data_IF_254873610624
#
_entry.id   IF_254873610624
#
_cell.length_a   1.000
_cell.length_b   1.000
_cell.length_c   1.000
_cell.angle_alpha   90.00
_cell.angle_beta   90.00
_cell.angle_gamma   90.00
#
_symmetry.space_group_name_H-M   'P 1'
#
loop_
_entity.id
_entity.type
_entity.pdbx_description
1 polymer ?
#
# COMPACT_ATOMS: atom_id res chain seq x y z
N UNK A 1 -4.22 -15.46 2.93
CA UNK A 1 -4.81 -14.24 2.90
C UNK A 1 -5.66 -13.86 2.41
N UNK A 2 -5.75 -14.00 1.22
CA UNK A 2 -6.68 -13.55 0.04
C UNK A 2 -8.15 -13.73 0.45
N UNK A 3 -8.72 -14.78 0.89
CA UNK A 3 -9.53 -15.50 1.41
C UNK A 3 -10.07 -15.48 2.85
N UNK A 4 -9.00 -15.24 3.39
CA UNK A 4 -8.97 -15.36 5.12
C UNK A 4 -9.00 -14.35 5.84
N UNK A 5 -9.37 -13.96 6.93
CA UNK A 5 -9.16 -12.54 7.57
C UNK A 5 -8.33 -13.05 8.37
N UNK A 6 -8.07 -12.38 9.90
CA UNK A 6 -6.70 -12.19 10.55
C UNK A 6 -7.06 -13.64 11.49
N UNK A 7 -8.17 -14.32 12.06
CA UNK A 7 -8.06 -15.16 13.11
C UNK A 7 -7.83 -16.48 11.87
N UNK A 8 -7.91 -16.55 10.50
CA UNK A 8 -7.56 -17.27 9.72
C UNK A 8 -9.20 -18.06 9.39
N UNK A 9 -10.14 -17.47 9.44
CA UNK A 9 -11.50 -18.03 9.28
C UNK A 9 -11.83 -17.44 7.56
N UNK A 10 -12.68 -18.21 6.83
CA UNK A 10 -12.99 -18.06 5.33
C UNK A 10 -13.47 -16.60 5.77
N UNK A 11 -13.46 -15.86 4.86
CA UNK A 11 -13.83 -14.32 4.52
C UNK A 11 -13.52 -14.22 3.07
N UNK A 12 -14.37 -13.53 2.59
CA UNK A 12 -14.28 -12.83 1.16
C UNK A 12 -13.85 -11.63 1.01
N UNK A 13 -13.87 -10.97 2.09
CA UNK A 13 -12.76 -9.89 1.81
C UNK A 13 -11.51 -9.55 1.99
N UNK A 14 -11.04 -11.25 2.75
CA UNK A 14 -10.02 -11.29 3.39
C UNK A 14 -8.99 -10.79 4.29
N UNK A 15 -7.90 -10.70 3.69
CA UNK A 15 -7.09 -9.20 4.95
C UNK A 15 -6.16 -8.53 3.81
N UNK A 16 -5.53 -7.65 4.25
CA UNK A 16 -4.27 -6.71 3.82
C UNK A 16 -3.26 -7.56 3.95
N UNK A 17 -2.41 -7.58 3.39
CA UNK A 17 -1.11 -8.72 3.29
C UNK A 17 0.00 -8.34 2.36
N UNK A 18 1.20 -8.31 2.94
CA UNK A 18 2.63 -7.80 2.00
C UNK A 18 3.04 -9.69 1.98
N UNK A 19 3.87 -10.26 0.99
CA UNK A 19 4.16 -10.99 1.19
C UNK A 19 6.02 -11.16 1.53
N UNK A 20 5.91 -11.89 2.43
CA UNK A 20 7.37 -12.41 3.29
C UNK A 20 8.33 -12.79 2.90
N UNK A 21 7.85 -13.41 1.74
CA UNK A 21 9.28 -13.62 0.87
C UNK A 21 10.12 -12.53 -0.14
N UNK A 22 9.41 -11.10 0.18
CA UNK A 22 10.00 -10.31 -0.37
C UNK A 22 10.04 -8.87 0.58
N UNK A 23 9.17 -8.85 1.31
CA UNK A 23 9.08 -7.69 2.01
C UNK A 23 9.16 -8.22 3.63
N UNK A 24 10.11 -7.63 4.72
CA UNK A 24 10.36 -7.66 5.95
C UNK A 24 8.94 -7.04 6.34
N UNK A 25 8.71 -7.33 8.01
CA UNK A 25 7.65 -7.55 8.60
C UNK A 25 7.57 -6.15 9.82
N UNK A 26 9.10 -5.65 8.97
CA UNK A 26 9.01 -4.09 9.86
C UNK A 26 8.79 -2.68 8.99
N UNK A 27 8.50 -3.24 7.70
CA UNK A 27 8.28 -2.36 6.55
C UNK A 27 9.52 -0.98 6.01
N UNK A 28 10.92 -2.28 6.76
CA UNK A 28 11.96 -1.09 6.69
C UNK A 28 12.53 -1.43 4.78
N UNK A 29 11.92 -1.93 4.35
CA UNK A 29 12.40 -1.82 2.73
C UNK A 29 12.07 -0.94 2.43
N UNK A 30 12.99 -0.83 1.14
CA UNK A 30 12.78 0.80 0.34
C UNK A 30 11.83 0.54 -0.35
N UNK A 31 10.80 -0.75 -0.61
CA UNK A 31 9.87 -1.01 -1.49
C UNK A 31 8.93 -1.71 -0.73
N UNK A 32 8.05 -1.03 -0.01
CA UNK A 32 7.04 -2.37 0.30
C UNK A 32 5.54 -2.63 -0.61
N UNK A 33 5.18 -3.33 -0.89
CA UNK A 33 3.90 -3.85 -1.75
C UNK A 33 2.74 -4.32 -0.66
N UNK A 34 1.76 -3.70 -0.49
CA UNK A 34 0.59 -4.84 0.38
C UNK A 34 -0.43 -4.27 -0.34
N UNK A 35 -0.89 -5.90 -0.35
CA UNK A 35 -2.52 -6.18 -1.01
C UNK A 35 -3.82 -6.07 -0.94
N UNK A 36 -4.66 -5.57 -1.49
CA UNK A 36 -5.93 -5.75 -0.80
C UNK A 36 -7.21 -6.09 -1.94
N UNK A 37 -8.12 -6.71 -1.53
CA UNK A 37 -9.41 -6.31 -2.39
C UNK A 37 -9.92 -5.20 -2.89
N UNK A 38 -10.42 -4.79 -3.80
CA UNK A 38 -11.26 -4.23 -4.15
C UNK A 38 -12.61 -4.14 -3.91
N UNK A 39 -13.51 -4.22 -2.43
CA UNK A 39 -14.59 -4.39 -2.31
C UNK A 39 -15.78 -3.41 -2.79
N UNK A 40 -16.67 -3.79 -3.38
CA UNK A 40 -18.03 -3.03 -4.15
C UNK A 40 -18.23 -1.89 -2.43
N UNK A 41 -18.43 -2.74 -1.36
CA UNK A 41 -18.87 -1.87 -0.85
C UNK A 41 -18.37 -1.26 0.18
N UNK A 42 -16.93 -0.58 -0.37
CA UNK A 42 -16.07 0.36 -0.26
C UNK A 42 -14.97 -0.05 0.85
N UNK A 43 -15.18 -1.07 1.58
CA UNK A 43 -14.47 -1.81 2.26
C UNK A 43 -12.87 -2.53 1.97
N UNK A 44 -12.04 -2.70 2.70
CA UNK A 44 -10.36 -3.22 2.05
C UNK A 44 -10.02 -1.94 1.22
N UNK A 45 -9.49 -2.27 0.16
CA UNK A 45 -9.21 -1.18 -0.81
C UNK A 45 -10.16 -0.65 -1.81
N UNK A 46 -11.35 -1.06 -1.89
CA UNK A 46 -12.81 -0.31 -2.23
C UNK A 46 -12.83 0.64 -2.71
N UNK A 47 -12.55 1.70 -2.14
CA UNK A 47 -12.44 3.05 -2.08
C UNK A 47 -10.88 4.26 -2.46
N UNK A 48 -9.97 2.99 -2.78
CA UNK A 48 -8.55 3.66 -3.45
C UNK A 48 -8.19 3.91 -4.34
N UNK A 49 -9.08 3.17 -5.30
CA UNK A 49 -9.01 3.86 -6.53
C UNK A 49 -9.43 5.40 -6.61
N UNK A 50 -10.78 5.41 -6.43
CA UNK A 50 -11.31 6.53 -6.82
C UNK A 50 -11.26 7.97 -5.65
N UNK A 51 -10.58 7.25 -4.73
CA UNK A 51 -10.05 8.24 -3.87
C UNK A 51 -8.42 9.18 -4.60
N UNK A 52 -7.49 8.10 -5.11
CA UNK A 52 -6.15 8.55 -5.78
C UNK A 52 -5.98 9.30 -7.35
N UNK A 53 -7.67 8.98 -8.15
CA UNK A 53 -7.83 9.65 -9.01
C UNK A 53 -8.21 10.81 -8.93
N UNK A 54 -8.80 11.44 -7.79
CA UNK A 54 -9.05 12.99 -7.38
C UNK A 54 -8.15 13.50 -6.39
N UNK A 55 -7.37 12.97 -5.90
CA UNK A 55 -6.39 13.32 -5.16
C UNK A 55 -5.82 15.02 -5.67
N UNK A 56 -6.11 15.46 -4.47
CA UNK A 56 -5.14 16.72 -4.58
C UNK A 56 -3.78 16.35 -3.26
N UNK A 57 -2.53 16.60 -3.86
CA UNK A 57 -1.35 16.19 -3.84
C UNK A 57 -0.99 16.97 -2.05
N UNK A 58 -1.79 17.46 -0.98
CA UNK A 58 -1.53 18.23 0.03
C UNK A 58 -1.07 17.36 1.55
N UNK A 59 -0.91 18.02 2.34
CA UNK A 59 -0.34 17.24 3.60
C UNK A 59 -1.30 16.49 4.05
N UNK A 60 -2.53 16.09 3.84
CA UNK A 60 -3.52 15.51 3.91
C UNK A 60 -3.49 13.81 3.40
N UNK A 61 -3.11 14.30 2.00
CA UNK A 61 -3.12 13.11 1.74
C UNK A 61 -1.97 12.35 1.67
N UNK A 62 -2.06 11.38 2.75
CA UNK A 62 -1.02 10.34 3.81
C UNK A 62 -2.36 8.97 3.66
N UNK A 63 -1.02 8.14 4.17
CA UNK A 63 -0.99 6.59 4.51
C UNK A 63 -0.77 6.68 6.18
N UNK A 64 -0.97 6.30 7.00
CA UNK A 64 -0.37 6.03 8.62
C UNK A 64 -0.67 4.71 8.60
N UNK A 65 0.98 4.04 8.81
CA UNK A 65 1.01 2.36 9.08
C UNK A 65 1.20 2.54 11.18
N UNK A 66 0.39 1.86 11.71
CA UNK A 66 0.65 1.78 12.94
C UNK A 66 1.27 0.19 13.13
N UNK A 67 2.51 0.23 14.03
CA UNK A 67 3.57 -1.40 14.12
C UNK A 67 3.23 -0.98 16.01
N UNK A 68 3.47 -2.52 16.35
CA UNK A 68 3.65 -1.97 17.54
C UNK A 68 4.82 -1.07 18.18
N UNK A 69 4.84 -0.37 18.65
CA UNK A 69 5.71 0.60 19.13
C UNK A 69 6.26 1.32 18.43
N UNK A 70 5.67 1.81 16.94
CA UNK A 70 6.08 2.76 15.52
C UNK A 70 4.95 2.87 15.02
N UNK A 71 4.77 4.60 14.69
CA UNK A 71 3.80 5.34 13.80
C UNK A 71 4.62 5.11 12.30
N UNK A 72 4.78 4.86 11.52
CA UNK A 72 5.27 5.40 10.20
C UNK A 72 4.00 6.53 9.19
N UNK A 73 4.34 7.78 8.74
CA UNK A 73 3.28 8.48 8.00
C UNK A 73 3.80 8.70 6.34
N UNK A 74 2.96 7.95 5.58
CA UNK A 74 3.64 8.50 4.18
C UNK A 74 2.91 8.96 3.31
N UNK A 75 3.60 9.99 2.77
CA UNK A 75 2.57 10.90 1.73
C UNK A 75 2.40 10.31 0.36
N UNK A 76 1.46 10.21 0.41
CA UNK A 76 1.19 9.99 -1.21
C UNK A 76 1.53 11.01 -2.83
N UNK A 77 2.39 10.45 -3.40
CA UNK A 77 2.50 10.99 -4.44
C UNK A 77 2.07 10.20 -5.87
N UNK A 78 1.45 9.41 -5.91
CA UNK A 78 0.57 8.68 -7.43
C UNK A 78 -0.25 7.83 -6.89
N UNK A 79 -1.43 8.00 -8.24
CA UNK A 79 -2.51 6.80 -8.15
C UNK A 79 -2.14 6.35 -9.64
N UNK A 80 -1.84 5.06 -10.43
CA UNK A 80 -1.85 4.82 -11.62
C UNK A 80 -2.32 3.47 -11.71
N UNK A 81 -2.92 3.20 -13.38
CA UNK A 81 -2.92 1.93 -13.55
C UNK A 81 -1.99 1.40 -13.80
N UNK A 82 -1.87 -0.15 -13.37
CA UNK A 82 -0.89 -1.06 -13.37
C UNK A 82 -1.28 -2.34 -14.26
N UNK A 83 -0.76 -3.20 -15.01
CA UNK A 83 -0.71 -4.46 -15.82
C UNK A 83 -0.96 -5.68 -14.06
N UNK A 84 -0.61 -6.85 -14.41
CA UNK A 84 -0.62 -8.36 -13.90
C UNK A 84 1.14 -8.59 -13.42
N UNK A 85 1.90 -7.46 -13.83
CA UNK A 85 3.20 -7.76 -13.69
C UNK A 85 3.32 -7.70 -11.70
N UNK A 86 4.18 -8.90 -11.13
CA UNK A 86 4.63 -8.92 -9.96
C UNK A 86 5.65 -8.12 -9.52
N UNK A 87 5.59 -6.92 -8.84
CA UNK A 87 6.53 -5.81 -8.75
C UNK A 87 7.60 -6.50 -8.21
N UNK A 88 7.79 -7.03 -6.66
CA UNK A 88 8.77 -7.35 -6.33
C UNK A 88 9.58 -8.31 -6.90
N UNK A 89 8.99 -9.48 -7.38
CA UNK A 89 9.28 -10.61 -8.22
C UNK A 89 10.63 -9.92 -9.42
N UNK A 90 10.30 -9.15 -10.35
CA UNK A 90 11.07 -8.45 -11.21
C UNK A 90 12.11 -7.17 -11.07
N UNK A 91 11.23 -6.63 -9.73
CA UNK A 91 12.57 -5.86 -9.05
C UNK A 91 12.83 -5.83 -7.79
N UNK A 92 14.51 -5.97 -7.67
CA UNK A 92 15.07 -5.81 -6.84
C UNK A 92 15.50 -4.23 -6.21
N UNK A 93 14.83 -4.01 -5.62
CA UNK A 93 14.87 -2.54 -5.07
C UNK A 93 15.89 -2.52 -3.73
N UNK A 94 16.60 -3.23 -3.61
CA UNK A 94 17.67 -3.26 -2.87
C UNK A 94 19.17 -2.57 -3.36
N UNK A 95 19.09 -2.67 -4.97
CA UNK A 95 19.56 -2.13 -6.08
C UNK A 95 19.46 -0.44 -6.60
N UNK A 96 20.32 0.72 -6.58
CA UNK A 96 19.86 1.80 -6.56
C UNK A 96 19.23 1.93 -7.63
N UNK A 97 19.91 1.06 -8.89
CA UNK A 97 19.48 1.37 -10.08
C UNK A 97 18.07 0.82 -10.65
N UNK A 98 18.04 -0.65 -9.78
CA UNK A 98 16.66 -0.27 -10.52
C UNK A 98 15.69 -0.13 -9.53
N UNK A 99 15.79 0.78 -8.32
CA UNK A 99 14.96 1.72 -7.94
C UNK A 99 15.01 3.02 -8.45
N UNK A 100 15.95 3.44 -9.17
CA UNK A 100 15.98 4.89 -9.78
C UNK A 100 15.14 4.46 -10.66
N UNK A 101 15.17 3.26 -12.07
CA UNK A 101 14.95 3.20 -13.45
C UNK A 101 13.43 3.06 -13.08
N UNK A 102 12.83 2.43 -12.37
CA UNK A 102 11.19 1.75 -11.59
C UNK A 102 10.68 3.26 -11.93
N UNK A 103 11.13 4.29 -10.71
CA UNK A 103 10.99 5.56 -10.71
C UNK A 103 10.57 6.75 -11.79
N UNK A 104 11.48 6.53 -13.04
CA UNK A 104 12.21 7.12 -13.67
C UNK A 104 10.94 6.42 -14.85
N UNK A 105 9.99 5.47 -14.90
CA UNK A 105 9.25 4.57 -15.77
C UNK A 105 8.33 5.14 -15.40
N UNK A 106 7.80 5.56 -14.09
CA UNK A 106 6.83 6.03 -13.41
C UNK A 106 6.15 7.31 -14.23
N UNK A 107 7.69 8.01 -14.02
CA UNK A 107 7.42 9.66 -14.52
C UNK A 107 7.03 9.84 -15.79
N UNK A 108 7.95 8.87 -16.41
CA UNK A 108 7.45 8.62 -18.06
C UNK A 108 5.77 8.30 -18.71
N UNK A 109 5.14 7.12 -17.67
CA UNK A 109 4.05 6.97 -17.79
C UNK A 109 3.18 7.98 -17.01
N UNK A 110 3.03 8.55 -16.25
CA UNK A 110 2.69 10.22 -16.03
C UNK A 110 2.26 10.86 -17.02
N UNK A 111 3.53 11.01 -18.05
CA UNK A 111 3.38 12.19 -18.87
C UNK A 111 3.35 11.65 -20.33
N UNK A 112 3.40 10.15 -20.70
CA UNK A 112 3.01 9.75 -22.04
C UNK A 112 1.84 8.65 -22.06
N UNK A 113 0.75 8.88 -22.66
CA UNK A 113 -0.57 7.72 -21.89
C UNK A 113 -0.26 6.25 -22.97
N UNK A 114 0.84 6.76 -24.11
CA UNK A 114 1.23 5.56 -25.23
C UNK A 114 2.18 4.57 -24.03
N UNK A 115 2.98 4.86 -22.86
CA UNK A 115 3.92 3.98 -22.27
C UNK A 115 3.12 2.87 -22.23
N UNK A 116 4.17 1.68 -22.42
CA UNK A 116 3.68 0.27 -22.30
C UNK A 116 4.49 0.30 -21.25
N UNK A 117 4.21 -0.46 -20.00
CA UNK A 117 5.26 -0.70 -19.02
C UNK A 117 5.37 -2.20 -18.99
N UNK A 118 4.70 -3.28 -19.89
CA UNK A 118 4.75 -4.72 -20.19
C UNK A 118 6.30 -4.99 -21.20
N UNK A 119 6.18 -3.46 -22.08
CA UNK A 119 7.43 -3.65 -23.07
C UNK A 119 8.95 -3.48 -22.05
N UNK A 120 8.64 -2.98 -20.77
CA UNK A 120 9.78 -2.54 -20.22
C UNK A 120 9.56 -3.32 -18.53
N UNK A 121 8.86 -4.29 -18.58
CA UNK A 121 8.96 -5.77 -17.53
C UNK A 121 8.20 -4.92 -16.25
N UNK A 122 8.38 -3.17 -15.75
CA UNK A 122 7.88 -2.38 -14.74
C UNK A 122 6.13 -2.01 -14.82
N UNK A 123 5.46 -2.48 -15.73
CA UNK A 123 3.62 -2.71 -15.50
C UNK A 123 3.21 -2.11 -15.52
N UNK A 124 3.42 -0.62 -15.67
CA UNK A 124 2.60 0.39 -15.64
C UNK A 124 1.88 0.74 -16.91
N UNK A 125 0.64 0.96 -16.94
CA UNK A 125 -0.82 0.54 -17.66
C UNK A 125 -1.11 2.42 -17.87
N UNK A 126 -0.61 3.00 -18.40
CA UNK A 126 -1.55 4.72 -18.27
C UNK A 126 -2.56 4.81 -19.36
N UNK A 127 -2.88 4.10 -20.18
CA UNK A 127 -3.73 4.17 -21.08
C UNK A 127 -4.71 3.44 -20.61
N UNK A 128 -4.91 2.59 -19.84
CA UNK A 128 -5.68 1.73 -18.93
C UNK A 128 -6.55 2.50 -18.14
N UNK A 129 -6.36 3.63 -17.55
CA UNK A 129 -7.63 4.63 -16.69
C UNK A 129 -6.74 6.02 -16.69
N UNK A 130 -6.85 6.31 -15.37
CA UNK A 130 -6.46 7.74 -14.97
C UNK A 130 -5.48 7.73 -14.30
N UNK A 131 -4.28 8.41 -14.59
CA UNK A 131 -3.11 8.30 -13.91
C UNK A 131 -3.17 10.40 -12.88
N UNK A 132 -2.72 10.05 -11.79
CA UNK A 132 -2.81 11.18 -10.92
C UNK A 132 -1.25 10.71 -10.28
N UNK A 133 -0.12 11.59 -10.51
CA UNK A 133 0.61 11.63 -9.98
C UNK A 133 1.98 13.61 -9.90
N UNK A 134 2.21 13.55 -8.60
CA UNK A 134 2.92 14.51 -8.40
C UNK A 134 4.44 14.49 -8.73
N UNK A 135 4.43 14.72 -9.61
CA UNK A 135 5.82 14.82 -10.56
C UNK A 135 6.93 15.29 -9.17
N UNK A 136 6.62 16.46 -9.24
CA UNK A 136 7.53 16.87 -7.70
C UNK A 136 8.28 16.11 -6.47
N UNK A 137 7.23 15.26 -6.06
CA UNK A 137 7.69 14.77 -5.12
C UNK A 137 7.94 13.05 -5.08
N UNK A 138 8.20 12.81 -6.95
CA UNK A 138 8.75 11.31 -6.99
C UNK A 138 10.51 10.98 -5.84
N UNK A 139 10.22 9.53 -5.45
CA UNK A 139 10.94 9.18 -4.49
C UNK A 139 12.22 8.78 -5.30
N UNK A 140 13.47 9.16 -4.48
CA UNK A 140 15.03 9.08 -4.74
C UNK A 140 15.31 7.67 -4.02
N UNK A 141 16.36 7.20 -4.50
CA UNK A 141 17.31 6.32 -3.45
C UNK A 141 17.58 6.99 -2.28
N UNK A 142 17.29 6.18 -1.62
CA UNK A 142 17.16 6.01 0.13
C UNK A 142 15.63 6.54 0.85
N UNK A 143 15.03 6.85 -0.31
CA UNK A 143 13.45 6.75 0.57
C UNK A 143 12.90 5.74 0.54
N UNK A 144 12.21 5.41 1.60
CA UNK A 144 11.41 4.60 1.71
C UNK A 144 9.74 4.60 1.06
N UNK A 145 9.36 3.58 -0.08
CA UNK A 145 8.61 3.85 -0.40
C UNK A 145 7.04 2.74 -0.08
N UNK A 146 6.01 3.02 0.21
CA UNK A 146 4.70 2.25 0.43
C UNK A 146 3.60 1.97 -1.33
N UNK A 147 4.04 1.20 -1.65
CA UNK A 147 2.61 0.54 -2.59
C UNK A 147 1.67 0.13 -2.35
N UNK A 148 0.69 0.68 -2.63
CA UNK A 148 -0.99 -0.13 -2.04
C UNK A 148 -1.27 -0.66 -3.75
N UNK A 149 -1.88 -1.71 -3.45
CA UNK A 149 -2.02 -2.62 -5.18
C UNK A 149 -3.12 -2.95 -4.81
N UNK A 150 -4.37 -2.20 -5.05
CA UNK A 150 -5.44 -3.04 -5.72
C UNK A 150 -5.80 -3.70 -7.07
N UNK A 151 -7.06 -4.58 -7.02
CA UNK A 151 -7.57 -4.85 -8.37
C UNK A 151 -8.56 -3.79 -9.25
N UNK A 152 -7.85 -2.79 -10.26
CA UNK A 152 -8.61 -1.98 -10.97
C UNK A 152 -10.22 -2.09 -11.19
N UNK A 153 -11.27 -1.01 -10.89
CA UNK A 153 -12.50 -0.98 -11.10
C UNK A 153 -13.04 -1.91 -12.48
N UNK A 154 -13.82 -2.51 -12.71
CA UNK A 154 -14.33 -3.15 -13.74
C UNK A 154 -13.15 -3.78 -14.52
N UNK A 155 -12.09 -3.60 -14.48
CA UNK A 155 -11.12 -4.18 -15.48
C UNK A 155 -10.15 -5.46 -14.31
N UNK A 156 -9.96 -6.78 -14.69
CA UNK A 156 -9.39 -7.76 -14.08
C UNK A 156 -7.94 -7.90 -14.52
N UNK A 157 -7.40 -7.15 -15.82
CA UNK A 157 -6.05 -7.48 -16.06
C UNK A 157 -5.37 -6.97 -15.77
N UNK A 158 -5.80 -5.07 -14.88
CA UNK A 158 -5.16 -4.46 -14.68
C UNK A 158 -5.26 -4.03 -12.92
N UNK A 159 -4.27 -3.30 -12.58
CA UNK A 159 -4.35 -2.79 -11.07
C UNK A 159 -4.76 -1.88 -10.87
N UNK A 160 -4.38 -0.95 -10.10
CA UNK A 160 -4.45 0.13 -9.67
C UNK A 160 -3.45 0.24 -8.39
N UNK A 161 -2.46 1.26 -8.29
CA UNK A 161 -1.50 1.99 -7.63
C UNK A 161 -1.40 3.05 -6.78
N UNK A 162 -1.74 2.70 -5.60
CA UNK A 162 -1.30 4.23 -4.77
C UNK A 162 -0.14 3.99 -4.40
N UNK A 163 0.88 4.80 -4.76
CA UNK A 163 2.06 4.85 -4.21
C UNK A 163 2.60 6.01 -3.33
N UNK A 164 2.97 5.92 -2.19
CA UNK A 164 3.19 6.95 -0.59
C UNK A 164 4.70 6.67 -0.42
N UNK A 165 5.18 8.20 -0.18
CA UNK A 165 6.69 8.34 0.30
C UNK A 165 6.72 8.19 1.74
N UNK A 166 7.44 7.70 2.45
CA UNK A 166 7.71 8.06 4.25
C UNK A 166 8.31 9.33 4.11
N UNK A 167 6.96 10.09 5.16
CA UNK A 167 7.52 11.59 5.79
C UNK A 167 7.85 11.49 7.25
N UNK A 168 7.55 10.63 7.83
CA UNK A 168 7.87 10.30 9.00
C UNK A 168 7.66 9.39 9.52
N UNK A 169 8.43 8.64 10.99
CA UNK A 169 8.47 7.56 11.55
C UNK A 169 9.15 7.65 13.04
N UNK A 170 8.03 7.65 13.67
CA UNK A 170 7.85 7.38 15.32
C UNK A 170 7.94 7.17 16.19
N UNK A 171 9.28 6.37 16.69
CA UNK A 171 9.63 5.42 17.53
C UNK A 171 8.20 5.47 19.04
N UNK A 172 7.37 6.03 18.42
CA UNK A 172 6.37 6.30 19.98
C UNK A 172 5.32 5.26 20.47
N UNK A 173 4.86 4.69 20.53
CA UNK A 173 3.83 3.22 20.15
C UNK A 173 2.19 3.86 20.55
N UNK A 174 1.65 4.39 19.36
CA UNK A 174 0.44 4.56 19.55
C UNK A 174 0.05 3.14 19.30
N UNK A 175 -0.48 2.73 20.70
CA UNK A 175 -1.25 1.75 20.89
C UNK A 175 -3.31 1.89 20.68
N UNK A 176 -3.38 1.90 19.89
CA UNK A 176 -5.16 1.93 19.84
C UNK A 176 -5.92 0.24 20.38
N UNK A 177 -6.05 0.09 21.27
CA UNK A 177 -7.21 -0.94 21.16
C UNK A 177 -8.48 -0.86 20.55
N UNK A 178 -8.81 -2.52 20.18
CA UNK A 178 -10.01 -2.26 19.44
C UNK A 178 -11.28 -1.63 20.13
N UNK A 179 -11.17 -1.37 21.44
CA UNK A 179 -12.39 -0.43 22.18
C UNK A 179 -12.07 0.80 21.63
N UNK A 180 -10.49 1.92 21.78
CA UNK A 180 -10.60 2.98 21.75
C UNK A 180 -11.00 3.27 19.91
N UNK A 181 -10.58 2.32 19.47
CA UNK A 181 -10.89 2.48 18.00
C UNK A 181 -12.61 2.18 17.79
N UNK A 182 -13.44 1.48 18.08
CA UNK A 182 -14.41 1.48 17.76
C UNK A 182 -15.30 3.29 18.48
N UNK A 183 -14.74 3.18 19.48
CA UNK A 183 -14.96 4.79 20.20
C UNK A 183 -15.01 5.91 19.56
N UNK A 184 -13.81 5.90 18.50
CA UNK A 184 -13.19 6.83 18.03
C UNK A 184 -13.71 6.91 16.36
N UNK A 185 -14.73 6.06 15.96
CA UNK A 185 -15.48 5.87 15.16
C UNK A 185 -14.73 5.45 14.20
N UNK A 186 -13.63 4.74 14.32
CA UNK A 186 -12.62 4.44 13.00
C UNK A 186 -12.73 2.69 12.80
N UNK A 187 -13.72 2.07 13.19
CA UNK A 187 -13.63 0.74 13.34
C UNK A 187 -14.37 0.60 11.95
N UNK A 188 -14.72 1.40 10.68
CA UNK A 188 -14.87 1.12 9.01
C UNK A 188 -13.41 1.31 8.16
N UNK A 189 -12.69 1.92 8.94
CA UNK A 189 -11.30 2.56 8.44
C UNK A 189 -9.98 1.48 8.66
N UNK A 190 -10.38 0.64 10.13
CA UNK A 190 -9.32 0.01 10.32
C UNK A 190 -9.30 -1.29 9.52
N UNK A 191 -7.60 -1.10 8.63
CA UNK A 191 -7.51 -2.76 8.24
C UNK A 191 -6.11 -3.75 9.07
N UNK A 192 -6.89 -4.32 10.35
CA UNK A 192 -6.32 -5.13 11.21
C UNK A 192 -6.30 -4.35 12.58
N UNK A 193 -6.93 -4.90 13.93
CA UNK A 193 -6.67 -4.74 14.78
C UNK A 193 -5.38 -5.42 16.04
N UNK A 194 -4.58 -4.49 16.11
CA UNK A 194 -4.15 -5.06 17.78
C UNK A 194 -5.12 -6.53 18.42
N UNK A 195 -4.37 -8.10 18.90
CA UNK A 195 -5.31 -8.06 19.48
C UNK A 195 -5.07 -7.68 20.96
N UNK A 196 -6.38 -7.85 22.24
CA UNK A 196 -6.02 -7.44 22.93
C UNK A 196 -4.95 -7.49 24.00
N UNK A 197 -4.60 -6.82 25.19
CA UNK A 197 -3.34 -7.03 25.99
C UNK A 197 -3.14 -8.49 26.57
N UNK A 198 -4.12 -9.01 26.75
CA UNK A 198 -4.55 -10.31 27.71
C UNK A 198 -3.86 -11.62 26.81
N UNK A 199 -4.12 -11.23 25.55
CA UNK A 199 -4.13 -12.84 24.75
C UNK A 199 -1.91 -12.27 24.23
N UNK A 200 -1.35 -11.73 25.05
CA UNK A 200 0.07 -11.58 25.03
C UNK A 200 1.13 -12.43 25.05
N UNK A 201 0.48 -13.66 25.57
CA UNK A 201 1.39 -14.68 26.10
C UNK A 201 1.81 -16.13 25.10
N UNK A 202 0.81 -15.97 24.08
CA UNK A 202 0.70 -16.61 22.72
C UNK A 202 1.45 -16.23 21.60
N UNK A 203 2.09 -16.33 21.02
CA UNK A 203 3.12 -16.24 19.97
C UNK A 203 3.79 -14.79 19.19
N UNK A 204 5.23 -15.21 19.61
CA UNK A 204 5.96 -13.79 19.33
C UNK A 204 6.02 -13.50 17.32
N UNK A 205 5.67 -14.49 16.98
CA UNK A 205 5.43 -14.05 15.74
C UNK A 205 4.64 -13.93 14.58
N UNK A 206 3.20 -13.35 14.90
CA UNK A 206 2.62 -12.68 14.21
C UNK A 206 2.20 -11.12 14.75
N UNK A 207 3.07 -10.31 14.40
CA UNK A 207 2.93 -8.61 14.65
C UNK A 207 1.54 -8.22 13.49
N UNK A 208 0.64 -7.99 13.55
CA UNK A 208 -0.24 -7.45 13.14
C UNK A 208 0.13 -5.94 12.77
N UNK A 209 -0.07 -5.43 11.43
CA UNK A 209 0.08 -4.21 11.12
C UNK A 209 -1.34 -3.34 11.01
N UNK A 210 -1.37 -2.39 11.35
CA UNK A 210 -2.52 -1.55 10.93
C UNK A 210 -2.69 -0.66 10.02
N UNK A 211 -3.48 -0.22 8.92
CA UNK A 211 -2.84 0.44 8.02
C UNK A 211 -4.21 1.02 7.92
N UNK A 212 -4.09 3.10 8.15
CA UNK A 212 -5.32 3.89 7.91
C UNK A 212 -5.29 4.67 6.25
N UNK A 213 -6.00 4.74 5.96
CA UNK A 213 -6.38 5.61 4.74
C UNK A 213 -7.41 6.62 5.32
#
# INVERSE_FOLDING_TARGET
YLYRDLDGNDNKAGTLYTEATYNDTKLDDPVTVVYGHNMANRTMFGGLQSYAETLKFDDKAVVEVYQSGRKMTYRIFAGIPYDTTHILYYHDFTDEQVFTDFFAALDKAATDKSYSGSDHKNGFAPSAGSVNVNRDDLPKWGDKVLVLSVCKNGDDAHRYLVMAKLVEDSAEPLRMTREEAEKAGLTDRIIGVAPAEDDAAADTTNKTCLLYT
#
